data_IF_899941904164
#
_entry.id   IF_899941904164
#
_cell.length_a   1.000
_cell.length_b   1.000
_cell.length_c   1.000
_cell.angle_alpha   90.00
_cell.angle_beta   90.00
_cell.angle_gamma   90.00
#
_symmetry.space_group_name_H-M   'P 1'
#
loop_
_entity.id
_entity.type
_entity.pdbx_description
1 polymer ?
#
# COMPACT_ATOMS: atom_id res chain seq x y z
N UNK A 1 -10.24 3.72 6.49
CA UNK A 1 -9.80 2.66 5.49
C UNK A 1 -10.71 1.73 5.10
N UNK A 2 -11.37 1.36 4.07
CA UNK A 2 -12.23 -0.33 3.68
C UNK A 2 -11.24 -0.98 3.07
N UNK A 3 -10.98 -2.57 3.50
CA UNK A 3 -10.26 -3.45 2.57
C UNK A 3 -11.08 -4.59 2.32
N UNK A 4 -11.05 -4.77 0.88
CA UNK A 4 -11.87 -6.05 0.30
C UNK A 4 -10.77 -7.07 0.31
N UNK A 5 -10.75 -8.15 0.78
CA UNK A 5 -10.16 -9.58 0.39
C UNK A 5 -10.76 -9.68 -0.94
N UNK A 6 -10.12 -10.22 -1.77
CA UNK A 6 -10.26 -11.09 -3.26
C UNK A 6 -9.43 -11.93 -3.16
N UNK A 7 -9.90 -13.31 -3.60
CA UNK A 7 -8.55 -14.12 -3.73
C UNK A 7 -8.73 -14.68 -4.96
N UNK A 8 -7.59 -14.82 -5.68
CA UNK A 8 -7.23 -15.36 -7.34
C UNK A 8 -6.09 -16.43 -7.23
N UNK A 9 -6.43 -17.63 -7.81
CA UNK A 9 -5.55 -18.72 -8.03
C UNK A 9 -4.94 -18.99 -6.25
N UNK A 10 -5.83 -18.91 -4.82
CA UNK A 10 -5.14 -18.91 -3.84
C UNK A 10 -4.50 -17.81 -3.39
N UNK A 11 -4.21 -16.56 -4.03
CA UNK A 11 -3.75 -15.62 -3.71
C UNK A 11 -4.63 -14.72 -3.09
N UNK A 12 -3.88 -13.96 -1.54
CA UNK A 12 -4.97 -13.13 -1.00
C UNK A 12 -4.58 -11.89 -1.84
N UNK A 13 -5.20 -11.08 -2.11
CA UNK A 13 -5.34 -9.97 -2.65
C UNK A 13 -6.29 -8.46 -1.78
N UNK A 14 -5.69 -7.40 -1.20
CA UNK A 14 -6.32 -6.59 -0.93
C UNK A 14 -6.33 -5.29 -1.64
N UNK A 15 -7.97 -5.14 -2.04
CA UNK A 15 -8.48 -3.72 -2.39
C UNK A 15 -8.52 -2.68 -1.85
N UNK A 16 -8.33 -1.83 -1.59
CA UNK A 16 -8.03 -1.04 -0.50
C UNK A 16 -9.02 0.51 -1.43
N UNK A 17 -10.45 0.70 -0.03
CA UNK A 17 -10.60 2.07 -0.28
C UNK A 17 -11.20 3.22 0.46
N UNK A 18 -10.63 4.56 -0.04
CA UNK A 18 -10.91 5.36 1.13
C UNK A 18 -11.42 6.67 0.72
N UNK A 19 -12.38 7.56 1.27
CA UNK A 19 -12.48 9.12 0.54
C UNK A 19 -11.19 9.57 1.04
N UNK A 20 -9.92 9.94 1.48
CA UNK A 20 -9.07 10.65 1.25
C UNK A 20 -8.04 9.83 1.20
N UNK A 21 -6.90 10.48 0.74
CA UNK A 21 -5.13 10.01 1.13
C UNK A 21 -4.94 9.46 1.74
N UNK A 22 -4.23 7.75 1.78
CA UNK A 22 -4.18 7.31 3.04
C UNK A 22 -2.70 7.28 2.19
N UNK A 23 -1.86 7.07 1.46
CA UNK A 23 -0.52 7.00 1.09
C UNK A 23 0.55 8.30 1.08
N UNK A 24 0.80 8.87 2.01
CA UNK A 24 1.36 10.80 1.63
C UNK A 24 2.99 10.96 2.09
N UNK A 25 3.56 9.66 2.88
CA UNK A 25 4.59 9.68 3.18
C UNK A 25 4.90 8.06 3.42
N UNK A 26 6.52 7.57 3.41
CA UNK A 26 6.69 6.38 3.93
C UNK A 26 5.87 5.76 5.05
N UNK A 27 5.91 6.32 5.92
CA UNK A 27 5.22 5.84 6.99
C UNK A 27 3.94 5.34 6.67
N UNK A 28 2.97 6.41 6.42
CA UNK A 28 1.84 6.14 6.03
C UNK A 28 1.81 4.68 4.88
N UNK A 29 2.49 4.63 3.70
CA UNK A 29 2.29 3.26 3.62
C UNK A 29 3.35 2.56 4.17
N UNK A 30 3.61 2.14 5.24
CA UNK A 30 4.34 0.78 6.10
C UNK A 30 3.16 1.22 6.93
N UNK A 31 2.83 1.64 7.50
CA UNK A 31 1.07 1.77 8.16
C UNK A 31 0.07 1.22 7.61
N UNK A 32 0.09 1.48 6.21
CA UNK A 32 -0.95 0.68 5.58
C UNK A 32 -0.45 -0.80 5.40
N UNK A 33 0.53 -1.12 4.82
CA UNK A 33 0.82 -2.44 4.45
C UNK A 33 0.95 -3.36 5.44
N UNK A 34 1.14 -2.96 6.81
CA UNK A 34 0.65 -3.79 8.13
C UNK A 34 -0.30 -3.55 8.62
N UNK A 35 -1.19 -2.75 8.31
CA UNK A 35 -2.31 -3.26 8.62
C UNK A 35 -3.02 -4.21 6.89
N UNK A 36 -2.85 -4.16 6.21
CA UNK A 36 -3.27 -4.98 5.20
C UNK A 36 -2.66 -6.65 5.55
N UNK A 37 -1.73 -6.79 5.89
CA UNK A 37 -0.86 -7.63 6.44
C UNK A 37 -2.12 -8.03 7.62
N UNK A 38 -2.15 -7.76 9.04
CA UNK A 38 -3.16 -8.16 9.82
C UNK A 38 -4.23 -8.31 9.82
N UNK A 39 -5.03 -7.72 8.74
CA UNK A 39 -6.77 -7.63 8.75
C UNK A 39 -6.91 -8.21 7.39
N UNK A 40 -6.39 -8.79 6.88
CA UNK A 40 -6.91 -9.99 5.82
C UNK A 40 -5.37 -10.69 4.97
N UNK A 41 -4.31 -10.67 5.77
CA UNK A 41 -3.28 -11.64 5.38
C UNK A 41 -2.76 -11.68 4.11
N UNK A 42 -2.86 -10.45 3.57
CA UNK A 42 -2.47 -10.68 1.83
C UNK A 42 -1.30 -9.60 1.61
N UNK A 43 -0.36 -10.53 0.94
CA UNK A 43 0.80 -9.67 0.00
C UNK A 43 0.90 -9.32 -1.02
N UNK A 44 -0.51 -8.96 -1.75
CA UNK A 44 -0.89 -8.60 -2.95
C UNK A 44 -1.84 -7.05 -2.25
N UNK A 45 -1.63 -5.55 -2.91
CA UNK A 45 -2.49 -4.67 -2.74
C UNK A 45 -3.11 -3.80 -4.06
N UNK A 46 -3.93 -3.49 -4.39
CA UNK A 46 -4.58 -3.15 -5.43
C UNK A 46 -4.90 -1.62 -4.77
N UNK A 47 -4.55 -0.64 -4.98
CA UNK A 47 -4.77 0.79 -4.18
C UNK A 47 -5.18 1.44 -5.59
N UNK A 48 -6.21 2.52 -5.88
CA UNK A 48 -6.26 3.81 -6.54
C UNK A 48 -5.70 4.47 -6.31
N UNK A 49 -5.19 5.25 -7.43
CA UNK A 49 -4.68 6.14 -7.84
C UNK A 49 -4.59 7.71 -6.63
N UNK A 50 -5.63 7.87 -6.45
CA UNK A 50 -6.57 9.23 -5.97
C UNK A 50 -5.99 8.90 -4.26
N UNK A 51 -5.63 7.28 -4.16
CA UNK A 51 -5.37 7.16 -2.28
C UNK A 51 -3.82 7.63 -2.07
N UNK A 52 -2.98 7.66 -3.24
CA UNK A 52 -1.89 7.99 -3.05
C UNK A 52 -1.77 9.32 -3.52
N UNK A 53 -0.58 10.64 -2.77
CA UNK A 53 -0.04 11.68 -3.18
C UNK A 53 0.45 11.86 -4.43
N UNK A 54 0.57 13.08 -4.88
CA UNK A 54 0.69 13.30 -6.34
C UNK A 54 2.22 13.31 -5.99
N UNK A 55 2.90 14.09 -5.50
CA UNK A 55 4.56 13.38 -4.75
C UNK A 55 4.66 12.10 -4.99
N UNK A 56 4.31 10.96 -5.24
CA UNK A 56 4.52 9.77 -5.29
C UNK A 56 5.19 9.49 -6.56
N UNK A 57 4.21 10.34 -7.68
CA UNK A 57 4.15 9.81 -8.81
C UNK A 57 5.22 10.96 -9.61
N UNK A 58 5.40 12.18 -8.97
CA UNK A 58 6.73 13.03 -9.06
C UNK A 58 8.07 12.27 -8.74
N UNK A 59 8.83 11.50 -9.63
CA UNK A 59 10.21 10.89 -9.22
C UNK A 59 10.93 11.91 -8.61
N UNK A 60 11.22 13.31 -8.72
CA UNK A 60 12.05 13.85 -8.17
C UNK A 60 11.84 14.23 -7.03
N UNK A 61 10.25 13.91 -6.31
CA UNK A 61 9.93 13.65 -4.56
C UNK A 61 11.33 12.34 -4.00
N UNK A 62 11.48 11.44 -4.64
CA UNK A 62 12.25 10.28 -4.25
C UNK A 62 10.99 9.41 -3.39
N UNK A 63 9.79 9.81 -3.24
CA UNK A 63 9.40 9.45 -2.20
C UNK A 63 8.63 7.72 -2.81
N UNK A 64 8.52 7.59 -4.62
CA UNK A 64 8.18 6.48 -4.78
C UNK A 64 9.46 5.41 -4.60
N UNK A 65 10.70 6.23 -4.12
CA UNK A 65 11.82 5.11 -4.36
C UNK A 65 12.02 4.77 -3.06
N UNK A 66 11.72 5.69 -2.28
CA UNK A 66 12.10 5.18 -0.78
C UNK A 66 10.66 4.55 -0.01
N UNK A 67 9.49 4.48 -0.76
CA UNK A 67 8.43 3.77 -0.36
C UNK A 67 8.77 2.07 -0.74
N UNK A 68 9.11 2.11 -1.74
CA UNK A 68 9.30 0.66 -2.63
C UNK A 68 10.56 0.14 -1.72
N UNK A 69 11.57 0.71 -1.78
CA UNK A 69 12.62 0.22 -0.96
C UNK A 69 12.26 -0.27 0.17
N UNK A 70 11.68 0.31 0.97
CA UNK A 70 11.18 -0.14 2.28
C UNK A 70 10.76 -1.37 2.19
N UNK A 71 9.66 -1.04 1.27
CA UNK A 71 8.67 -2.56 1.05
C UNK A 71 9.76 -3.50 0.70
N UNK A 72 10.64 -3.47 0.14
CA UNK A 72 11.79 -4.34 -0.22
C UNK A 72 12.66 -5.26 0.76
N UNK A 73 12.92 -4.15 1.69
CA UNK A 73 13.94 -4.44 3.11
C UNK A 73 12.64 -4.85 4.04
N UNK A 74 11.75 -4.73 4.43
CA UNK A 74 10.59 -4.61 5.49
C UNK A 74 10.07 -6.21 5.72
N UNK A 75 10.44 -6.62 4.34
CA UNK A 75 9.24 -8.28 3.91
C UNK A 75 8.47 -8.32 4.97
N UNK A 76 7.39 -7.84 4.72
CA UNK A 76 6.56 -7.93 6.18
C UNK A 76 6.14 -9.39 6.27
N UNK A 77 6.56 -9.91 6.94
CA UNK A 77 6.60 -11.48 7.39
C UNK A 77 5.55 -11.74 7.22
#
# INVERSE_FOLDING_TARGET
MDIKKVVIDGINIAVIRNDKVLISDVQSALDTMATVQYEVDAKHIIIHKSLISESFFDLKTRLAGDILQKFINYKVN
#
